data_IF_888874336329
#
_entry.id   IF_888874336329
#
_cell.length_a   1.000
_cell.length_b   1.000
_cell.length_c   1.000
_cell.angle_alpha   90.00
_cell.angle_beta   90.00
_cell.angle_gamma   90.00
#
_symmetry.space_group_name_H-M   'P 1'
#
loop_
_entity.id
_entity.type
_entity.pdbx_description
1 polymer ?
#
# COMPACT_ATOMS: atom_id res chain seq x y z
N UNK A 1 -4.90 13.80 -20.00
CA UNK A 1 -5.01 12.74 -19.83
C UNK A 1 -5.66 12.57 -18.59
N UNK A 2 -6.84 11.75 -18.76
CA UNK A 2 -7.55 11.39 -17.72
C UNK A 2 -6.93 9.96 -17.04
N UNK A 3 -5.91 10.28 -15.74
CA UNK A 3 -6.13 9.21 -14.80
C UNK A 3 -7.46 8.86 -14.18
N UNK A 4 -8.68 7.81 -14.73
CA UNK A 4 -9.60 7.96 -13.72
C UNK A 4 -8.62 7.56 -12.25
N UNK A 5 -9.66 8.45 -11.08
CA UNK A 5 -9.28 9.10 -9.98
C UNK A 5 -9.97 7.60 -9.82
N UNK A 6 -9.23 6.45 -9.15
CA UNK A 6 -9.51 5.36 -8.44
C UNK A 6 -10.54 5.77 -7.14
N UNK A 7 -11.72 5.21 -7.39
CA UNK A 7 -12.47 5.73 -6.64
C UNK A 7 -12.21 5.11 -5.17
N UNK A 8 -11.30 3.85 -5.41
CA UNK A 8 -10.79 3.30 -4.40
C UNK A 8 -9.36 3.61 -3.29
N UNK A 9 -8.90 5.05 -4.03
CA UNK A 9 -7.90 5.46 -3.26
C UNK A 9 -8.56 6.13 -1.49
N UNK A 10 -10.12 6.44 -1.53
CA UNK A 10 -10.59 6.57 -0.33
C UNK A 10 -10.61 5.66 0.41
N UNK A 11 -10.37 4.28 0.23
CA UNK A 11 -10.63 2.72 1.01
C UNK A 11 -9.98 3.11 2.28
N UNK A 12 -10.69 2.47 3.24
CA UNK A 12 -9.79 2.63 4.75
C UNK A 12 -8.89 1.24 4.48
N UNK A 13 -7.98 1.30 5.54
CA UNK A 13 -6.58 0.00 5.15
C UNK A 13 -7.35 -0.87 5.94
N UNK A 14 -8.77 -0.78 6.51
CA UNK A 14 -9.22 -1.41 7.58
C UNK A 14 -9.84 -2.83 6.65
N UNK A 15 -10.39 -1.70 5.35
CA UNK A 15 -10.98 -3.18 4.48
C UNK A 15 -10.06 -4.26 3.75
N UNK A 16 -8.71 -3.91 3.84
CA UNK A 16 -8.02 -4.76 3.44
C UNK A 16 -7.99 -6.46 4.23
N UNK A 17 -8.00 -5.45 5.68
CA UNK A 17 -8.42 -6.92 6.49
C UNK A 17 -6.88 -7.78 6.88
N UNK A 18 -5.79 -6.50 7.10
CA UNK A 18 -4.35 -7.25 7.41
C UNK A 18 -4.63 -7.32 9.04
N UNK A 19 -3.56 -8.37 9.48
CA UNK A 19 -3.19 -8.85 10.60
C UNK A 19 -3.12 -7.35 11.45
N UNK A 20 -2.52 -7.55 12.95
CA UNK A 20 -2.81 -6.58 13.65
C UNK A 20 -1.10 -6.13 13.36
N UNK A 21 -0.56 -6.55 13.10
CA UNK A 21 0.91 -6.38 13.37
C UNK A 21 0.80 -4.72 11.59
N UNK A 22 1.07 -5.58 10.43
CA UNK A 22 0.74 -4.56 9.29
C UNK A 22 -0.11 -3.61 9.41
N UNK A 23 -1.19 -3.63 10.26
CA UNK A 23 -1.94 -2.52 10.27
C UNK A 23 -1.52 -1.92 11.15
N UNK A 24 -1.31 -2.70 12.83
CA UNK A 24 -0.47 -1.10 13.85
C UNK A 24 0.69 -0.70 12.81
N UNK A 25 1.10 -1.16 12.70
CA UNK A 25 2.32 -0.65 11.27
C UNK A 25 2.01 0.77 10.53
N UNK A 26 0.57 0.08 9.85
CA UNK A 26 -0.11 1.31 8.96
C UNK A 26 -0.48 2.61 9.58
N UNK A 27 -0.69 2.64 10.80
CA UNK A 27 -1.78 3.43 11.76
C UNK A 27 -0.34 3.98 12.61
N UNK A 28 1.20 3.61 12.77
CA UNK A 28 2.56 4.36 13.26
C UNK A 28 2.72 5.26 12.48
N UNK A 29 2.77 4.73 11.08
CA UNK A 29 3.15 5.56 10.00
C UNK A 29 2.16 6.74 9.40
N UNK A 30 1.48 7.03 10.31
CA UNK A 30 -0.05 7.78 10.06
C UNK A 30 -0.57 7.60 8.56
N UNK A 31 -0.91 6.32 8.02
CA UNK A 31 -1.71 5.64 6.74
C UNK A 31 -2.48 5.17 7.38
N UNK A 32 -3.60 6.03 7.15
CA UNK A 32 -5.26 5.68 7.04
C UNK A 32 -6.18 4.98 6.09
N UNK A 33 -5.57 5.42 4.64
CA UNK A 33 -6.52 5.08 3.78
C UNK A 33 -5.50 4.29 2.43
N UNK A 34 -6.11 3.57 1.27
CA UNK A 34 -5.02 2.89 0.28
C UNK A 34 -4.40 4.31 -0.49
N UNK A 35 -5.19 5.36 -0.27
CA UNK A 35 -4.79 6.92 -0.75
C UNK A 35 -3.41 6.99 -0.24
N UNK A 36 -2.93 7.23 1.37
CA UNK A 36 -1.61 7.20 1.83
C UNK A 36 -1.01 6.23 1.27
N UNK A 37 -1.14 5.10 1.31
CA UNK A 37 -0.48 3.87 1.17
C UNK A 37 0.26 3.88 -0.34
N UNK A 38 -0.85 4.12 -1.35
CA UNK A 38 -0.27 4.34 -2.59
C UNK A 38 0.71 5.90 -2.82
N UNK A 39 1.19 6.07 -1.68
CA UNK A 39 1.99 7.44 -2.04
C UNK A 39 3.71 6.43 -1.81
N UNK A 40 3.32 5.99 -0.54
CA UNK A 40 5.00 4.79 -0.41
C UNK A 40 5.07 3.91 -1.47
N UNK A 41 6.66 3.69 -1.74
CA UNK A 41 6.87 2.89 -2.36
C UNK A 41 7.53 1.16 -1.71
N UNK A 42 7.24 0.59 -2.64
CA UNK A 42 7.62 -1.01 -2.16
C UNK A 42 8.76 -0.69 -0.97
N UNK A 43 10.00 -0.40 -1.64
CA UNK A 43 11.06 -0.05 -0.65
C UNK A 43 11.03 0.96 0.20
N UNK A 44 10.37 1.72 0.53
CA UNK A 44 9.68 2.84 1.61
C UNK A 44 9.61 1.50 2.85
N UNK A 45 8.97 1.16 2.42
CA UNK A 45 7.76 0.22 3.06
C UNK A 45 8.43 -1.06 3.78
N UNK A 46 9.23 -1.32 3.06
CA UNK A 46 10.45 -2.75 2.95
C UNK A 46 11.57 -1.95 4.18
N UNK A 47 11.85 -0.61 3.66
CA UNK A 47 12.91 -0.09 4.99
C UNK A 47 12.49 0.08 6.36
N UNK A 48 10.82 0.33 6.37
CA UNK A 48 10.72 0.38 7.81
C UNK A 48 10.31 -1.09 8.53
N UNK A 49 9.46 -2.11 7.45
CA UNK A 49 8.99 -3.38 8.39
C UNK A 49 8.79 -4.00 6.80
N UNK A 50 9.75 -5.06 6.45
CA UNK A 50 9.57 -6.05 5.37
C UNK A 50 8.42 -6.26 5.53
N UNK A 51 8.16 -7.53 6.60
CA UNK A 51 7.48 -8.56 6.95
C UNK A 51 5.47 -7.92 6.66
N UNK A 52 5.78 -6.12 7.49
CA UNK A 52 4.59 -5.51 7.22
C UNK A 52 3.92 -5.09 5.86
N UNK A 53 5.40 -4.80 5.08
CA UNK A 53 5.54 -4.13 3.58
C UNK A 53 4.78 -5.28 2.82
N UNK A 54 5.58 -6.70 2.60
CA UNK A 54 4.83 -8.26 2.00
C UNK A 54 3.54 -8.13 2.10
N UNK A 55 3.44 -8.13 3.35
CA UNK A 55 1.69 -8.41 3.89
C UNK A 55 0.69 -7.36 3.27
N UNK A 56 1.01 -6.37 3.13
CA UNK A 56 0.47 -5.01 2.78
C UNK A 56 0.58 -5.06 1.33
N UNK A 57 1.29 -5.61 0.20
CA UNK A 57 1.41 -5.76 -0.87
C UNK A 57 0.45 -6.66 -1.29
N UNK A 58 0.93 -7.98 -0.83
CA UNK A 58 -0.32 -8.76 -0.74
C UNK A 58 -1.94 -8.75 -1.16
N UNK A 59 -2.23 -7.36 -0.11
CA UNK A 59 -3.29 -7.59 0.68
C UNK A 59 -3.87 -6.33 -0.91
N UNK A 60 -3.09 -5.54 -0.77
CA UNK A 60 -2.99 -4.55 -2.21
C UNK A 60 -3.40 -5.48 -3.29
N UNK A 61 -2.74 -6.07 -3.78
CA UNK A 61 -2.90 -6.83 -4.75
C UNK A 61 -3.69 -7.94 -4.66
N UNK A 62 -4.45 -8.70 -3.93
CA UNK A 62 -5.41 -9.45 -3.66
C UNK A 62 -6.71 -8.91 -3.78
N UNK A 63 -6.44 -7.79 -2.81
CA UNK A 63 -7.67 -7.03 -2.39
C UNK A 63 -8.49 -6.29 -3.74
N UNK A 64 -7.20 -5.44 -4.38
CA UNK A 64 -7.90 -4.27 -4.84
C UNK A 64 -7.03 -4.34 -6.45
N UNK A 65 -5.95 -5.48 -6.58
CA UNK A 65 -5.50 -5.79 -7.79
C UNK A 65 -4.78 -4.57 -7.74
N UNK A 66 -4.13 -3.87 -7.08
CA UNK A 66 -3.09 -2.93 -7.20
C UNK A 66 -1.78 -3.17 -6.86
N UNK A 67 -0.71 -2.77 -6.76
CA UNK A 67 0.89 -2.68 -6.90
C UNK A 67 1.21 -1.30 -6.54
N UNK A 68 2.17 -1.59 -5.49
CA UNK A 68 3.23 -0.63 -5.38
C UNK A 68 4.21 0.02 -6.02
N UNK A 69 4.22 1.25 -6.72
CA UNK A 69 5.25 1.57 -7.31
C UNK A 69 6.69 1.21 -6.95
N UNK A 70 7.64 0.33 -8.00
CA UNK A 70 8.50 -0.08 -7.46
C UNK A 70 9.73 0.82 -8.31
N UNK A 71 10.82 1.52 -7.53
CA UNK A 71 11.10 2.07 -8.24
C UNK A 71 11.95 2.04 -9.03
N UNK A 72 12.48 0.40 -9.65
CA UNK A 72 13.04 0.02 -10.21
C UNK A 72 12.68 -0.37 -11.91
N UNK A 73 11.32 -0.08 -11.75
CA UNK A 73 10.44 -0.22 -13.29
C UNK A 73 11.18 1.28 -13.79
N UNK A 74 12.48 1.09 -13.94
CA UNK A 74 12.46 2.52 -15.20
C UNK A 74 13.20 1.58 -16.19
N UNK A 75 12.14 1.67 -17.25
CA UNK A 75 12.55 1.21 -19.03
C UNK A 75 13.48 1.12 -19.55
N UNK A 76 14.51 0.00 -19.51
CA UNK A 76 15.71 -0.27 -20.45
C UNK A 76 14.70 -0.87 -21.76
#
# INVERSE_FOLDING_TARGET
MSHPKNSLSQTPIEELQLSMQAYGFLKRTQIHSIADLINYTEEDLRILDTTAAEEVIAALQSRLGITLQNVDAQII
#
